data_IF_383964128711
#
_entry.id   IF_383964128711
#
_cell.length_a   1.000
_cell.length_b   1.000
_cell.length_c   1.000
_cell.angle_alpha   90.00
_cell.angle_beta   90.00
_cell.angle_gamma   90.00
#
_symmetry.space_group_name_H-M   'P 1'
#
loop_
_entity.id
_entity.type
_entity.pdbx_description
1 polymer ?
#
# COMPACT_ATOMS: atom_id res chain seq x y z
N UNK A 1 -31.90 11.88 4.10
CA UNK A 1 -33.11 13.53 4.29
C UNK A 1 -32.33 13.67 5.89
N UNK A 2 -32.58 15.07 5.26
CA UNK A 2 -32.29 15.57 6.29
C UNK A 2 -33.57 16.67 6.76
N UNK A 3 -33.66 16.46 8.26
CA UNK A 3 -35.14 17.36 9.04
C UNK A 3 -34.45 18.97 8.64
N UNK A 4 -35.09 19.40 8.35
CA UNK A 4 -35.15 20.93 8.23
C UNK A 4 -35.21 21.81 9.56
N UNK A 5 -36.30 20.98 10.78
CA UNK A 5 -35.84 21.41 12.15
C UNK A 5 -35.01 21.40 13.26
N UNK A 6 -33.73 20.94 12.52
CA UNK A 6 -32.73 20.58 13.39
C UNK A 6 -31.77 21.71 13.12
N UNK A 7 -31.60 22.66 14.54
CA UNK A 7 -30.94 23.38 14.62
C UNK A 7 -29.22 22.91 14.54
N UNK A 8 -28.31 23.99 13.83
CA UNK A 8 -26.84 24.73 13.80
C UNK A 8 -26.20 24.71 15.51
N UNK A 9 -25.07 24.55 15.06
CA UNK A 9 -24.30 24.66 16.38
C UNK A 9 -24.63 26.00 17.26
N UNK A 10 -25.01 27.11 16.14
CA UNK A 10 -25.28 28.28 16.16
C UNK A 10 -27.10 28.70 16.54
N UNK A 11 -27.48 27.57 16.81
CA UNK A 11 -29.33 27.66 16.99
C UNK A 11 -29.89 28.05 15.60
N UNK A 12 -29.42 28.25 14.39
CA UNK A 12 -29.89 28.52 13.34
C UNK A 12 -30.89 26.60 12.81
N UNK A 13 -32.18 26.77 12.75
CA UNK A 13 -33.00 25.63 11.68
C UNK A 13 -33.22 26.66 10.30
N UNK A 14 -33.62 25.39 9.43
CA UNK A 14 -33.59 25.61 7.92
C UNK A 14 -34.10 26.65 7.51
N UNK A 15 -35.49 27.07 8.32
CA UNK A 15 -36.14 28.92 8.41
C UNK A 15 -35.54 29.55 8.32
N UNK A 16 -34.48 29.75 9.80
CA UNK A 16 -33.79 31.10 9.61
C UNK A 16 -32.59 31.23 8.76
N UNK A 17 -32.32 30.37 8.18
CA UNK A 17 -30.86 29.74 6.98
C UNK A 17 -31.50 30.28 5.82
N UNK A 18 -32.61 30.05 5.55
CA UNK A 18 -33.88 30.64 4.69
C UNK A 18 -33.97 32.03 4.39
N UNK A 19 -33.64 32.52 5.44
CA UNK A 19 -34.90 34.20 5.55
C UNK A 19 -34.73 35.01 4.49
N UNK A 20 -33.63 35.37 3.12
CA UNK A 20 -33.64 35.45 2.33
C UNK A 20 -34.04 35.23 1.17
N UNK A 21 -34.43 34.11 1.04
CA UNK A 21 -35.46 33.22 -0.10
C UNK A 21 -36.90 32.84 0.49
N UNK A 22 -37.97 33.76 -0.03
CA UNK A 22 -38.80 33.57 0.47
C UNK A 22 -39.79 32.33 -0.23
N UNK A 23 -38.77 31.92 -1.43
CA UNK A 23 -39.42 30.25 -1.92
C UNK A 23 -39.79 29.25 -1.00
N UNK A 24 -37.97 29.05 -0.44
CA UNK A 24 -37.53 28.16 0.29
C UNK A 24 -38.24 28.00 1.58
N UNK A 25 -38.44 29.07 2.19
CA UNK A 25 -39.09 29.38 3.22
C UNK A 25 -40.87 29.03 3.16
N UNK A 26 -41.49 29.12 1.90
CA UNK A 26 -43.00 28.44 1.54
C UNK A 26 -42.96 26.74 1.73
N UNK A 27 -42.04 26.25 0.79
CA UNK A 27 -41.85 24.90 0.79
C UNK A 27 -41.21 24.39 1.81
N UNK A 28 -40.73 24.68 3.05
CA UNK A 28 -40.51 24.02 4.46
C UNK A 28 -41.79 23.99 4.77
N UNK A 29 -43.00 25.38 5.11
CA UNK A 29 -43.97 25.91 5.31
C UNK A 29 -44.94 24.46 5.07
N UNK A 30 -44.62 24.13 3.94
CA UNK A 30 -46.03 23.37 3.18
C UNK A 30 -45.03 22.41 2.24
N UNK A 31 -44.48 21.48 2.74
CA UNK A 31 -43.67 20.40 1.65
C UNK A 31 -44.78 19.87 0.79
N UNK A 32 -44.59 20.06 -0.88
CA UNK A 32 -45.11 19.54 -1.79
C UNK A 32 -45.46 17.83 -1.26
N UNK A 33 -46.70 17.15 -1.07
CA UNK A 33 -47.06 15.73 -1.00
C UNK A 33 -46.63 15.29 -1.72
N UNK A 34 -45.13 14.42 -1.81
CA UNK A 34 -45.01 13.33 -2.60
C UNK A 34 -45.47 12.16 -2.53
N UNK A 35 -45.97 11.95 -4.23
CA UNK A 35 -46.75 10.57 -3.94
C UNK A 35 -45.67 9.54 -4.02
N UNK A 36 -46.11 9.38 -2.09
CA UNK A 36 -45.33 7.50 -1.78
C UNK A 36 -46.04 6.85 -2.68
N UNK A 37 -45.97 6.43 -3.78
CA UNK A 37 -45.75 5.19 -4.62
C UNK A 37 -45.72 4.10 -3.66
N UNK A 38 -46.09 3.29 -2.82
CA UNK A 38 -46.04 2.40 -1.69
C UNK A 38 -45.86 1.38 -2.85
N UNK A 39 -44.52 0.81 -2.93
CA UNK A 39 -43.84 -0.07 -3.72
C UNK A 39 -43.34 -1.39 -3.12
N UNK A 40 -44.36 -1.65 -1.87
CA UNK A 40 -43.96 -3.09 -1.46
C UNK A 40 -44.31 -4.13 -2.73
N UNK A 41 -43.44 -4.48 -3.56
CA UNK A 41 -43.09 -5.65 -4.18
C UNK A 41 -41.66 -6.33 -3.25
N UNK A 42 -42.27 -6.97 -2.79
CA UNK A 42 -41.92 -8.14 -2.03
C UNK A 42 -40.85 -8.68 -3.58
N UNK A 43 -39.48 -8.52 -3.32
CA UNK A 43 -38.61 -9.03 -4.41
C UNK A 43 -38.57 -10.55 -4.28
N UNK A 44 -39.79 -11.52 -5.35
CA UNK A 44 -39.74 -12.75 -4.85
C UNK A 44 -37.64 -13.46 -5.36
N UNK A 45 -37.29 -13.42 -4.60
CA UNK A 45 -36.12 -14.05 -5.11
C UNK A 45 -36.74 -15.33 -5.77
N UNK A 46 -36.98 -15.10 -7.19
CA UNK A 46 -36.96 -16.38 -8.57
C UNK A 46 -35.70 -17.15 -8.38
N UNK A 47 -35.19 -17.57 -7.92
CA UNK A 47 -34.04 -18.36 -8.04
C UNK A 47 -33.54 -18.75 -9.66
N UNK A 48 -32.96 -18.32 -10.08
CA UNK A 48 -32.45 -18.70 -11.85
C UNK A 48 -31.81 -19.87 -11.78
N UNK A 49 -32.78 -20.87 -12.40
CA UNK A 49 -32.39 -22.35 -12.39
C UNK A 49 -31.61 -22.75 -13.96
N UNK A 50 -31.69 -21.88 -14.92
CA UNK A 50 -30.99 -21.66 -15.91
C UNK A 50 -30.61 -20.76 -16.65
N UNK A 51 -29.52 -21.17 -17.61
CA UNK A 51 -28.50 -20.12 -18.29
C UNK A 51 -29.61 -19.73 -19.30
N UNK A 52 -30.79 -20.00 -19.97
CA UNK A 52 -31.62 -19.80 -20.61
C UNK A 52 -32.55 -18.64 -20.11
N UNK A 53 -32.89 -18.81 -18.75
CA UNK A 53 -33.70 -18.05 -17.99
C UNK A 53 -33.32 -16.65 -17.33
N UNK A 54 -31.68 -16.99 -17.04
CA UNK A 54 -30.49 -15.88 -17.12
C UNK A 54 -30.27 -14.79 -17.84
N UNK A 55 -30.78 -15.22 -19.64
CA UNK A 55 -30.07 -14.60 -20.79
C UNK A 55 -31.44 -13.76 -20.91
N UNK A 56 -32.68 -14.59 -21.07
CA UNK A 56 -34.18 -13.90 -21.05
C UNK A 56 -34.01 -12.69 -20.25
N UNK A 57 -33.68 -12.96 -18.89
CA UNK A 57 -33.48 -11.47 -18.11
C UNK A 57 -32.83 -10.48 -18.29
N UNK A 58 -32.05 -10.94 -18.54
CA UNK A 58 -30.72 -9.42 -18.97
C UNK A 58 -31.16 -9.31 -20.74
N UNK A 59 -32.33 -9.42 -21.65
CA UNK A 59 -32.46 -9.47 -22.90
C UNK A 59 -31.33 -9.88 -23.86
N UNK A 60 -30.78 -11.14 -23.45
CA UNK A 60 -29.68 -11.10 -24.19
C UNK A 60 -29.61 -12.80 -24.74
N UNK A 61 -30.95 -12.70 -25.20
CA UNK A 61 -31.94 -14.25 -25.86
C UNK A 61 -31.42 -15.02 -26.75
N UNK A 62 -31.13 -13.95 -27.64
CA UNK A 62 -29.65 -13.86 -29.18
C UNK A 62 -28.69 -15.12 -29.29
N UNK A 63 -28.16 -14.66 -27.92
CA UNK A 63 -27.06 -15.51 -27.41
C UNK A 63 -27.18 -16.93 -26.91
N UNK A 64 -28.09 -17.30 -26.64
CA UNK A 64 -29.03 -18.89 -25.73
C UNK A 64 -28.38 -19.74 -27.16
N UNK A 65 -28.87 -19.72 -27.98
CA UNK A 65 -28.02 -20.64 -29.40
C UNK A 65 -26.43 -20.93 -29.17
N UNK A 66 -25.55 -19.58 -29.00
CA UNK A 66 -24.10 -19.35 -29.07
C UNK A 66 -23.70 -20.87 -27.71
N UNK A 67 -23.96 -20.55 -26.73
CA UNK A 67 -23.90 -21.03 -26.05
C UNK A 67 -24.51 -22.83 -25.58
N UNK A 68 -25.35 -23.13 -26.29
CA UNK A 68 -26.01 -23.71 -26.41
C UNK A 68 -25.02 -25.30 -27.56
N UNK A 69 -24.33 -24.35 -28.52
CA UNK A 69 -23.44 -24.89 -29.33
C UNK A 69 -21.86 -25.15 -28.88
N UNK A 70 -21.50 -24.24 -27.74
CA UNK A 70 -20.63 -24.30 -27.26
C UNK A 70 -20.76 -24.97 -25.87
N UNK A 71 -21.91 -25.93 -25.60
CA UNK A 71 -21.93 -26.63 -24.61
C UNK A 71 -22.04 -26.16 -23.05
N UNK A 72 -22.40 -24.64 -23.19
CA UNK A 72 -22.02 -24.05 -21.64
C UNK A 72 -23.11 -24.13 -20.89
N UNK A 73 -23.05 -24.43 -19.90
CA UNK A 73 -24.08 -24.53 -18.74
C UNK A 73 -24.27 -23.27 -17.97
N UNK A 74 -25.22 -23.17 -17.13
CA UNK A 74 -25.12 -22.17 -16.39
C UNK A 74 -23.77 -22.16 -15.50
N UNK A 75 -23.58 -22.79 -15.16
CA UNK A 75 -22.51 -23.24 -14.14
C UNK A 75 -20.82 -22.47 -14.73
N UNK A 76 -20.75 -23.37 -15.89
CA UNK A 76 -19.84 -22.74 -16.70
C UNK A 76 -19.84 -21.26 -17.14
N UNK A 77 -21.09 -20.59 -17.35
CA UNK A 77 -21.21 -19.81 -18.15
C UNK A 77 -20.81 -18.57 -16.42
N UNK A 78 -20.80 -18.99 -15.15
CA UNK A 78 -20.29 -18.21 -13.86
C UNK A 78 -18.97 -18.21 -14.10
N UNK A 79 -17.98 -19.06 -14.76
CA UNK A 79 -16.81 -19.49 -14.87
C UNK A 79 -15.64 -18.23 -15.80
N UNK A 80 -16.59 -18.06 -16.99
CA UNK A 80 -16.33 -17.38 -17.93
C UNK A 80 -15.61 -15.72 -17.20
N UNK A 81 -14.22 -15.31 -18.38
CA UNK A 81 -14.22 -14.15 -18.26
C UNK A 81 -14.46 -13.75 -19.89
N UNK A 82 -13.79 -12.05 -19.67
CA UNK A 82 -14.24 -11.22 -21.04
C UNK A 82 -13.75 -11.99 -22.51
N UNK A 83 -12.39 -12.61 -21.91
CA UNK A 83 -11.69 -13.66 -23.12
C UNK A 83 -12.59 -14.63 -23.75
N UNK A 84 -12.99 -15.30 -22.83
CA UNK A 84 -13.51 -16.30 -22.90
C UNK A 84 -14.78 -16.24 -23.73
N UNK A 85 -16.06 -15.14 -23.48
CA UNK A 85 -16.84 -14.66 -23.95
C UNK A 85 -16.56 -13.98 -25.50
N UNK A 86 -15.18 -13.64 -25.59
CA UNK A 86 -15.04 -12.79 -27.27
C UNK A 86 -14.79 -13.91 -27.76
N UNK A 87 -14.36 -15.42 -27.05
CA UNK A 87 -13.85 -16.40 -28.10
C UNK A 87 -15.20 -17.59 -28.68
N UNK A 88 -15.94 -17.21 -28.20
CA UNK A 88 -17.15 -18.32 -27.97
C UNK A 88 -18.05 -16.97 -29.02
N UNK A 89 -17.84 -16.13 -29.68
CA UNK A 89 -18.49 -15.05 -30.52
C UNK A 89 -19.04 -14.29 -29.80
N UNK A 90 -19.00 -13.70 -28.75
CA UNK A 90 -19.93 -12.40 -28.09
C UNK A 90 -18.93 -10.94 -28.30
N UNK A 91 -18.73 -10.84 -29.60
CA UNK A 91 -18.08 -9.47 -30.56
C UNK A 91 -18.30 -7.96 -29.42
N UNK A 92 -19.87 -8.15 -29.39
CA UNK A 92 -20.24 -6.78 -28.70
C UNK A 92 -19.95 -6.39 -27.44
N UNK A 93 -19.42 -5.24 -26.87
CA UNK A 93 -18.59 -4.67 -25.41
C UNK A 93 -20.06 -4.91 -24.94
N UNK A 94 -21.48 -4.40 -24.81
CA UNK A 94 -22.56 -3.63 -24.22
C UNK A 94 -23.24 -5.34 -23.54
N UNK A 95 -23.45 -6.52 -24.36
CA UNK A 95 -23.50 -7.78 -24.06
C UNK A 95 -22.78 -8.34 -23.10
N UNK A 96 -21.32 -8.15 -23.46
CA UNK A 96 -20.26 -8.71 -22.69
C UNK A 96 -20.45 -8.21 -21.02
N UNK A 97 -20.08 -6.77 -21.05
CA UNK A 97 -20.69 -6.35 -19.94
C UNK A 97 -21.39 -6.84 -19.14
N UNK A 98 -22.80 -6.92 -19.40
CA UNK A 98 -24.13 -7.08 -18.62
C UNK A 98 -23.90 -8.53 -17.94
N UNK A 99 -23.07 -9.34 -18.75
CA UNK A 99 -23.05 -10.71 -18.69
C UNK A 99 -21.82 -11.14 -17.96
N UNK A 100 -20.56 -10.63 -17.68
CA UNK A 100 -19.55 -9.99 -16.62
C UNK A 100 -20.03 -9.48 -15.49
N UNK A 101 -20.95 -8.17 -15.49
CA UNK A 101 -21.25 -7.85 -13.95
C UNK A 101 -22.10 -8.36 -13.54
N UNK A 102 -22.71 -9.79 -14.36
CA UNK A 102 -23.73 -10.92 -13.50
C UNK A 102 -23.27 -11.67 -12.78
N UNK A 103 -22.02 -12.41 -13.73
CA UNK A 103 -20.68 -13.34 -13.30
C UNK A 103 -20.05 -12.76 -12.16
N UNK A 104 -19.55 -10.98 -12.44
CA UNK A 104 -18.91 -10.85 -10.92
C UNK A 104 -19.69 -10.75 -9.73
N UNK A 105 -21.09 -10.47 -9.92
CA UNK A 105 -22.29 -9.79 -8.84
C UNK A 105 -21.96 -11.37 -7.63
N UNK A 106 -22.29 -12.46 -8.56
CA UNK A 106 -22.31 -13.71 -8.46
C UNK A 106 -21.30 -14.34 -7.47
N UNK A 107 -19.96 -13.82 -8.13
CA UNK A 107 -18.83 -14.12 -6.97
C UNK A 107 -18.40 -13.54 -5.82
N UNK A 108 -19.23 -12.53 -5.56
CA UNK A 108 -19.13 -11.60 -4.55
C UNK A 108 -20.36 -11.42 -3.63
N UNK A 109 -21.43 -11.95 -4.31
CA UNK A 109 -22.50 -11.86 -3.11
C UNK A 109 -23.38 -13.59 -3.66
N UNK A 110 -23.04 -14.36 -4.42
CA UNK A 110 -23.76 -15.62 -4.45
C UNK A 110 -25.20 -14.97 -5.57
N UNK A 111 -25.26 -14.23 -5.56
CA UNK A 111 -26.65 -13.87 -6.27
C UNK A 111 -26.50 -13.56 -7.62
N UNK A 112 -27.91 -14.49 -8.00
CA UNK A 112 -28.28 -14.17 -9.43
C UNK A 112 -29.54 -13.61 -10.19
N UNK A 113 -29.12 -11.70 -9.30
CA UNK A 113 -30.10 -10.95 -10.15
C UNK A 113 -29.88 -9.78 -10.76
N UNK A 114 -30.49 -9.47 -11.35
CA UNK A 114 -30.51 -8.28 -12.28
C UNK A 114 -31.55 -7.52 -12.34
N UNK A 115 -31.29 -5.88 -12.04
CA UNK A 115 -32.24 -5.09 -11.93
C UNK A 115 -31.45 -4.07 -12.66
N UNK A 116 -32.52 -3.45 -13.54
CA UNK A 116 -32.93 -2.60 -14.47
C UNK A 116 -32.54 -1.51 -13.93
N UNK A 117 -32.44 -0.85 -13.02
CA UNK A 117 -32.42 0.49 -12.23
C UNK A 117 -31.13 1.09 -12.47
N UNK A 118 -31.13 2.30 -12.63
CA UNK A 118 -29.75 2.93 -13.24
C UNK A 118 -29.37 3.17 -11.88
N UNK A 119 -30.09 3.45 -10.58
CA UNK A 119 -29.88 3.89 -9.60
C UNK A 119 -29.44 2.94 -8.15
N UNK A 120 -29.09 1.70 -8.27
CA UNK A 120 -28.58 0.11 -8.21
C UNK A 120 -27.30 0.45 -8.74
N UNK A 121 -26.81 0.42 -10.20
CA UNK A 121 -25.50 0.52 -10.43
C UNK A 121 -24.62 1.75 -10.21
N UNK A 122 -25.00 2.60 -9.31
CA UNK A 122 -24.25 3.60 -8.91
C UNK A 122 -23.88 3.29 -7.33
N UNK A 123 -24.51 2.03 -6.84
CA UNK A 123 -24.13 2.42 -5.35
C UNK A 123 -22.92 1.36 -5.16
N UNK A 124 -22.71 0.36 -6.26
CA UNK A 124 -21.07 -0.69 -6.31
C UNK A 124 -20.74 0.40 -6.70
N UNK A 125 -20.75 1.00 -7.49
CA UNK A 125 -19.58 1.90 -8.52
C UNK A 125 -19.28 3.28 -7.22
N UNK A 126 -19.99 3.96 -6.46
CA UNK A 126 -19.47 4.44 -5.65
C UNK A 126 -19.00 3.87 -4.49
N UNK A 127 -19.12 3.25 -3.97
CA UNK A 127 -18.53 2.69 -2.67
C UNK A 127 -16.95 1.67 -3.05
N UNK A 128 -16.82 1.25 -4.72
CA UNK A 128 -15.53 0.98 -5.04
C UNK A 128 -14.96 1.42 -5.55
N UNK A 129 -14.92 3.08 -6.16
CA UNK A 129 -14.63 4.41 -6.12
C UNK A 129 -13.98 5.21 -4.85
N UNK A 130 -14.90 4.82 -3.48
CA UNK A 130 -14.43 5.67 -2.28
C UNK A 130 -13.39 4.53 -2.04
N UNK A 131 -13.03 3.19 -1.81
CA UNK A 131 -12.45 2.24 -1.34
C UNK A 131 -11.31 2.16 -2.13
N UNK A 132 -11.14 2.11 -3.92
CA UNK A 132 -10.04 2.79 -4.51
C UNK A 132 -8.97 4.33 -4.09
N UNK A 133 -10.38 4.84 -3.56
CA UNK A 133 -9.08 6.73 -3.39
C UNK A 133 -8.51 6.35 -1.88
N UNK A 134 -9.64 5.52 -1.30
CA UNK A 134 -8.59 5.47 0.28
C UNK A 134 -7.08 4.65 0.18
N UNK A 135 -7.65 3.42 -0.89
CA UNK A 135 -6.33 2.66 -0.80
C UNK A 135 -5.36 3.54 -1.71
N UNK A 136 -5.73 4.33 -2.66
CA UNK A 136 -4.90 5.36 -3.55
C UNK A 136 -3.80 6.01 -2.70
N UNK A 137 -5.09 6.84 -1.40
CA UNK A 137 -4.06 7.46 -0.92
C UNK A 137 -3.21 7.08 0.54
N UNK A 138 -3.57 5.59 0.92
CA UNK A 138 -2.55 4.83 1.80
C UNK A 138 -1.07 4.68 0.55
N UNK A 139 -1.68 4.10 -0.53
CA UNK A 139 -0.07 4.15 -1.15
C UNK A 139 0.35 4.88 -0.79
N UNK A 140 -0.09 5.94 -1.51
CA UNK A 140 0.89 7.46 -1.39
C UNK A 140 1.56 7.89 -0.45
N UNK A 141 0.80 7.73 0.65
CA UNK A 141 1.24 8.10 2.31
C UNK A 141 2.48 7.13 2.20
N UNK A 142 2.29 5.68 2.16
CA UNK A 142 3.75 4.93 2.04
C UNK A 142 4.86 4.82 1.74
N UNK A 143 4.14 5.48 0.18
CA UNK A 143 5.35 5.92 -0.40
C UNK A 143 6.34 7.04 0.20
N UNK A 144 5.53 8.19 0.16
CA UNK A 144 6.23 9.47 0.68
C UNK A 144 6.90 9.20 1.67
N UNK A 145 6.56 8.06 2.77
CA UNK A 145 7.52 7.36 4.21
C UNK A 145 8.81 7.03 3.73
N UNK A 146 8.45 6.42 2.44
CA UNK A 146 9.66 5.63 2.23
C UNK A 146 10.52 6.39 1.14
N UNK A 147 10.12 7.18 0.97
CA UNK A 147 10.73 8.38 -0.08
C UNK A 147 11.94 8.47 1.05
N UNK A 148 11.00 9.18 2.38
CA UNK A 148 11.53 10.09 3.51
C UNK A 148 12.89 9.05 4.02
N UNK A 149 12.22 7.68 4.56
CA UNK A 149 12.99 7.05 5.10
C UNK A 149 14.98 7.08 4.14
N UNK A 150 14.75 6.72 3.08
CA UNK A 150 15.47 6.62 1.78
C UNK A 150 16.15 7.76 1.92
N UNK A 151 15.86 9.13 1.94
CA UNK A 151 16.78 10.06 1.97
C UNK A 151 17.71 10.41 3.34
N UNK A 152 16.96 10.07 4.34
CA UNK A 152 17.29 10.36 5.87
C UNK A 152 18.82 8.78 5.75
N UNK A 153 18.46 7.87 5.49
CA UNK A 153 19.50 6.69 4.97
C UNK A 153 20.53 7.34 4.14
N UNK A 154 20.33 7.78 2.91
CA UNK A 154 21.67 8.92 2.19
C UNK A 154 22.14 9.35 2.68
N UNK A 155 21.42 10.13 3.91
CA UNK A 155 22.20 11.25 4.51
C UNK A 155 23.28 10.69 5.24
N UNK A 156 22.73 9.48 6.02
CA UNK A 156 23.38 8.83 6.83
C UNK A 156 24.71 8.49 6.17
N UNK A 157 24.37 7.92 5.07
CA UNK A 157 25.81 7.21 4.43
C UNK A 157 26.82 8.01 4.14
N UNK A 158 25.93 9.41 3.14
CA UNK A 158 26.83 10.41 2.81
C UNK A 158 28.14 10.68 4.17
N UNK A 159 27.33 11.04 5.14
CA UNK A 159 28.15 10.90 6.67
C UNK A 159 29.28 9.92 6.90
N UNK A 160 28.88 8.87 7.21
CA UNK A 160 30.21 7.75 7.52
C UNK A 160 30.96 7.62 5.74
N UNK A 161 30.79 7.77 4.49
CA UNK A 161 31.91 7.79 3.86
C UNK A 161 32.84 9.08 4.34
N UNK A 162 31.97 10.66 4.33
CA UNK A 162 33.06 11.32 5.04
C UNK A 162 33.29 11.03 5.64
N UNK A 163 33.18 10.52 6.93
CA UNK A 163 34.20 10.11 8.24
C UNK A 163 35.34 8.92 7.75
N UNK A 164 35.20 8.07 6.99
CA UNK A 164 35.88 7.10 6.36
C UNK A 164 37.05 8.38 5.65
N UNK A 165 36.40 8.97 4.49
CA UNK A 165 37.38 9.78 3.46
C UNK A 165 38.13 10.47 4.52
N UNK A 166 38.04 10.92 5.73
CA UNK A 166 38.81 11.95 6.51
C UNK A 166 40.05 10.94 7.07
N UNK A 167 39.72 9.55 7.87
CA UNK A 167 40.16 8.93 8.66
C UNK A 167 41.18 7.71 8.14
N UNK A 168 40.68 7.22 6.38
CA UNK A 168 41.77 6.56 6.22
C UNK A 168 42.73 6.62 5.71
N UNK A 169 43.31 7.69 5.43
CA UNK A 169 44.45 8.09 5.17
C UNK A 169 45.25 7.79 6.90
N UNK A 170 45.00 8.48 7.85
CA UNK A 170 45.48 7.86 9.19
C UNK A 170 45.72 7.01 9.11
N UNK A 171 45.15 5.98 9.54
CA UNK A 171 44.32 4.28 9.32
C UNK A 171 45.81 3.33 8.45
N UNK A 172 46.03 3.71 7.80
CA UNK A 172 46.81 3.31 6.46
C UNK A 172 47.89 3.91 7.26
N UNK A 173 48.53 5.41 7.68
CA UNK A 173 49.70 5.54 7.84
C UNK A 173 49.81 4.59 9.21
N UNK A 174 49.44 4.53 9.86
CA UNK A 174 48.93 3.27 11.38
C UNK A 174 49.60 2.34 10.91
N UNK A 175 48.40 1.58 9.78
CA UNK A 175 49.01 0.09 9.70
C UNK A 175 50.45 -0.03 9.19
N UNK A 176 50.99 1.19 8.76
CA UNK A 176 52.64 0.38 8.16
C UNK A 176 53.67 0.98 9.05
N UNK A 177 53.28 2.20 9.86
CA UNK A 177 54.43 2.30 10.55
C UNK A 177 54.76 1.98 12.21
N UNK A 178 53.34 1.07 12.61
CA UNK A 178 53.20 0.61 13.79
C UNK A 178 53.92 -0.73 13.86
N UNK A 179 54.02 -1.72 12.66
CA UNK A 179 54.93 -2.72 12.99
C UNK A 179 56.83 -2.56 12.98
N UNK A 180 56.86 -1.65 12.21
CA UNK A 180 58.12 -1.10 12.41
C UNK A 180 58.82 -0.51 13.65
N UNK A 181 57.80 0.33 14.35
CA UNK A 181 57.77 0.76 15.81
C UNK A 181 58.33 -0.27 16.79
N UNK A 182 56.83 -1.11 16.73
CA UNK A 182 56.78 -2.80 17.44
C UNK A 182 58.01 -3.46 17.65
N UNK A 183 59.03 -3.35 15.70
CA UNK A 183 60.09 -4.26 15.52
C UNK A 183 61.71 -3.47 16.63
N UNK A 184 61.39 -2.20 16.40
CA UNK A 184 62.78 -1.27 17.26
C UNK A 184 62.35 -1.20 18.58
N UNK A 185 61.26 -1.18 19.13
CA UNK A 185 60.92 -1.54 20.86
C UNK A 185 61.27 -2.82 21.03
N UNK A 186 61.03 -3.86 20.33
CA UNK A 186 61.79 -5.57 20.66
C UNK A 186 63.22 -5.42 20.77
N UNK A 187 63.78 -4.35 19.77
CA UNK A 187 65.56 -4.48 19.83
C UNK A 187 65.84 -4.13 20.59
N UNK A 188 65.61 -2.70 21.21
CA UNK A 188 65.54 -1.88 22.73
C UNK A 188 65.81 -2.87 23.42
N UNK A 189 64.40 -3.68 23.87
CA UNK A 189 64.33 -4.17 24.76
C UNK A 189 65.59 -4.98 25.24
N UNK A 190 65.74 -5.87 23.87
CA UNK A 190 66.80 -6.87 23.91
C UNK A 190 68.49 -6.44 24.52
N UNK A 191 68.34 -5.20 23.71
CA UNK A 191 69.78 -4.36 23.97
C UNK A 191 69.57 -3.93 25.86
N UNK A 192 68.74 -3.61 26.52
CA UNK A 192 68.64 -3.17 27.60
C UNK A 192 69.02 -4.51 28.42
N UNK A 193 68.61 -5.61 27.89
CA UNK A 193 68.46 -7.28 28.91
C UNK A 193 69.85 -7.70 28.59
N UNK A 194 70.59 -7.27 27.85
CA UNK A 194 72.07 -7.42 27.55
C UNK A 194 72.98 -6.62 28.42
N UNK A 195 72.54 -5.36 28.73
CA UNK A 195 73.31 -4.45 29.25
C UNK A 195 73.44 -4.40 31.13
N UNK A 196 72.66 -6.10 31.63
CA UNK A 196 72.89 -6.71 32.62
C UNK A 196 72.44 -5.35 33.68
N UNK A 197 72.13 -4.46 33.78
CA UNK A 197 71.25 -3.35 34.55
C UNK A 197 69.93 -3.62 34.29
N UNK A 198 69.75 -4.63 35.90
CA UNK A 198 68.47 -5.51 36.63
C UNK A 198 67.51 -4.54 36.42
N UNK A 199 66.24 -4.99 35.77
CA UNK A 199 65.02 -4.64 35.68
C UNK A 199 64.61 -2.80 35.63
N UNK A 200 65.54 -1.80 35.50
CA UNK A 200 65.01 -0.86 35.22
C UNK A 200 64.15 -0.16 35.16
N UNK A 201 63.53 0.89 35.39
CA UNK A 201 61.96 1.75 34.97
C UNK A 201 61.73 1.71 33.03
N UNK A 202 63.56 1.90 32.76
CA UNK A 202 62.93 2.02 31.40
C UNK A 202 62.50 0.26 30.75
N UNK A 203 63.16 -0.44 31.36
CA UNK A 203 62.84 -2.05 30.66
C UNK A 203 61.31 -1.56 30.91
N UNK A 204 60.42 -1.34 31.99
CA UNK A 204 58.97 -1.49 32.68
C UNK A 204 58.49 -0.48 31.17
N UNK A 205 59.23 0.90 30.42
CA UNK A 205 58.78 1.45 29.65
C UNK A 205 58.35 1.06 28.80
N UNK A 206 59.64 0.67 28.28
CA UNK A 206 59.66 -0.48 26.81
C UNK A 206 58.26 -1.15 26.75
N UNK A 207 58.19 -2.32 27.68
CA UNK A 207 57.64 -2.83 27.63
C UNK A 207 55.77 -2.64 27.78
N UNK A 208 55.61 -1.19 28.20
CA UNK A 208 54.77 -0.96 28.23
C UNK A 208 54.37 -0.21 26.39
N UNK A 209 54.96 0.50 26.18
CA UNK A 209 55.07 0.83 24.42
C UNK A 209 54.39 -0.67 24.29
N UNK A 210 55.50 -1.23 24.41
CA UNK A 210 55.28 -2.48 23.29
C UNK A 210 53.55 -3.16 23.56
N UNK A 211 53.04 -3.22 24.72
CA UNK A 211 51.89 -3.56 24.63
C UNK A 211 50.80 -2.71 24.42
N UNK A 212 51.34 -1.28 24.20
CA UNK A 212 50.57 0.05 23.62
C UNK A 212 50.06 -0.24 22.21
N UNK A 213 51.41 -0.66 21.65
CA UNK A 213 51.50 -0.85 19.87
C UNK A 213 51.04 -2.01 19.59
N UNK A 214 50.71 -3.38 20.44
CA UNK A 214 50.26 -4.26 20.06
C UNK A 214 48.59 -4.22 20.05
N UNK A 215 48.10 -3.16 21.33
CA UNK A 215 46.43 -3.13 21.64
C UNK A 215 46.07 -2.26 20.07
N UNK A 216 47.27 -1.22 19.68
CA UNK A 216 46.85 -0.71 18.80
C UNK A 216 46.66 -1.38 17.41
N UNK A 217 47.63 -2.09 17.04
CA UNK A 217 47.71 -3.43 15.66
C UNK A 217 45.94 -4.26 15.92
N UNK A 218 45.76 -4.62 17.43
CA UNK A 218 44.46 -5.38 17.26
C UNK A 218 43.34 -4.44 16.94
N UNK A 219 43.11 -3.44 17.22
CA UNK A 219 41.80 -2.37 17.17
C UNK A 219 41.98 -2.43 15.67
N UNK A 220 43.41 -2.10 15.28
CA UNK A 220 43.20 -1.67 13.56
C UNK A 220 43.02 -3.13 12.93
N UNK A 221 42.88 -4.32 13.54
CA UNK A 221 42.61 -5.42 12.81
C UNK A 221 40.67 -5.25 12.63
N UNK A 222 40.04 -4.79 13.77
CA UNK A 222 39.22 -5.25 14.47
C UNK A 222 38.12 -3.62 13.57
N UNK A 223 39.14 -2.69 13.31
CA UNK A 223 38.28 -2.17 11.92
C UNK A 223 38.86 -2.47 10.38
N UNK A 224 39.41 -3.33 10.21
CA UNK A 224 39.16 -3.77 8.62
C UNK A 224 38.34 -4.69 8.69
N UNK A 225 37.58 -5.12 9.29
CA UNK A 225 36.17 -6.49 9.06
C UNK A 225 35.39 -6.11 9.31
#
# INVERSE_FOLDING_TARGET
DGDPKLKNAKGEDGEALAFDNPKIIAILKDPPRSKKKKNNREEKIMEVNSLTELLSRLKLEKYIEIFETEKIDLNLFLELNDTDLIEIGIKAYGPRKKMLNVIQRYRTDGTLTYTNDAKVIARPYIKESEQLKLHSEQVTNELMESQQRLVECQQELRQAQSLKTKYCPMLKSISETFPHARKIAYIILQEIRQANDTGGTLEKDVLAIIRNIDNILKKMIELSQ
#
